data_IF_673533809220
#
_entry.id   IF_673533809220
#
_cell.length_a   1.000
_cell.length_b   1.000
_cell.length_c   1.000
_cell.angle_alpha   90.00
_cell.angle_beta   90.00
_cell.angle_gamma   90.00
#
_symmetry.space_group_name_H-M   'P 1'
#
loop_
_entity.id
_entity.type
_entity.pdbx_description
1 polymer ?
#
# COMPACT_ATOMS: atom_id res chain seq x y z
N UNK A 1 1.96 -20.16 -13.01
CA UNK A 1 2.33 -19.44 -11.80
C UNK A 1 1.21 -18.92 -10.90
N UNK A 2 1.31 -19.05 -10.08
CA UNK A 2 0.36 -18.58 -8.75
C UNK A 2 0.81 -17.14 -8.02
N UNK A 3 -0.37 -16.25 -8.04
CA UNK A 3 -0.27 -14.77 -8.01
C UNK A 3 0.31 -14.61 -6.45
N UNK A 4 0.80 -15.26 -5.87
CA UNK A 4 1.52 -15.37 -4.33
C UNK A 4 2.93 -15.54 -4.99
N UNK A 5 3.29 -16.50 -5.65
CA UNK A 5 4.44 -16.78 -6.13
C UNK A 5 5.32 -15.64 -7.06
N UNK A 6 4.28 -15.10 -7.70
CA UNK A 6 4.94 -13.46 -8.75
C UNK A 6 4.87 -12.42 -7.61
N UNK A 7 3.77 -12.36 -6.10
CA UNK A 7 4.50 -11.06 -5.57
C UNK A 7 5.96 -11.64 -4.67
N UNK A 8 5.88 -12.76 -4.17
CA UNK A 8 7.53 -12.78 -3.54
C UNK A 8 8.62 -12.65 -4.87
N UNK A 9 8.70 -13.20 -6.09
CA UNK A 9 9.90 -12.57 -6.55
C UNK A 9 9.77 -11.78 -6.69
N UNK A 10 8.58 -10.53 -7.12
CA UNK A 10 8.77 -9.19 -7.42
C UNK A 10 9.40 -8.54 -6.44
N UNK A 11 9.09 -8.72 -4.79
CA UNK A 11 9.40 -8.30 -3.71
C UNK A 11 11.15 -8.89 -3.53
N UNK A 12 11.73 -9.75 -3.92
CA UNK A 12 12.72 -10.26 -3.64
C UNK A 12 14.18 -9.61 -4.90
N UNK A 13 13.26 -9.07 -5.74
CA UNK A 13 13.53 -8.61 -7.24
C UNK A 13 13.48 -7.31 -7.06
N UNK A 14 12.61 -6.49 -5.88
CA UNK A 14 12.21 -5.20 -5.91
C UNK A 14 13.53 -4.33 -6.42
N UNK A 15 13.31 -3.05 -7.58
CA UNK A 15 14.02 -2.44 -8.25
C UNK A 15 13.41 -1.24 -8.25
N UNK A 16 13.82 -0.14 -8.19
CA UNK A 16 13.47 0.91 -8.76
C UNK A 16 14.00 2.25 -9.65
N UNK A 17 13.98 1.95 -10.98
CA UNK A 17 14.87 2.48 -12.02
C UNK A 17 14.82 4.29 -11.96
N UNK A 18 15.78 5.15 -12.81
CA UNK A 18 15.51 6.38 -12.85
C UNK A 18 14.19 6.74 -13.33
N UNK A 19 13.67 6.06 -14.43
CA UNK A 19 12.39 6.28 -15.10
C UNK A 19 10.76 6.14 -14.23
N UNK A 20 11.54 5.22 -12.71
CA UNK A 20 10.21 5.06 -11.74
C UNK A 20 10.37 6.48 -10.93
N UNK A 21 11.73 6.94 -10.90
CA UNK A 21 11.61 7.99 -10.31
C UNK A 21 10.82 9.39 -10.89
N UNK A 22 11.54 9.37 -12.26
CA UNK A 22 10.87 10.58 -12.92
C UNK A 22 8.99 10.09 -12.80
N UNK A 23 9.04 9.29 -12.76
CA UNK A 23 7.44 9.38 -12.52
C UNK A 23 6.97 9.39 -11.70
N UNK A 24 7.57 9.21 -10.06
CA UNK A 24 7.21 9.74 -8.80
C UNK A 24 6.98 11.38 -8.92
N UNK A 25 8.03 11.73 -9.40
CA UNK A 25 8.16 13.19 -9.36
C UNK A 25 7.47 13.92 -9.76
N UNK A 26 7.13 13.54 -10.78
CA UNK A 26 5.44 13.69 -11.86
C UNK A 26 4.38 13.89 -11.26
N UNK A 27 4.27 13.05 -9.97
CA UNK A 27 2.60 12.69 -9.56
C UNK A 27 2.82 13.18 -7.96
N UNK A 28 4.31 12.99 -7.44
CA UNK A 28 4.22 13.37 -6.31
C UNK A 28 4.69 14.54 -5.79
N UNK A 29 4.31 15.75 -4.87
CA UNK A 29 4.90 16.72 -4.34
C UNK A 29 6.31 16.32 -3.60
N UNK A 30 6.95 17.53 -3.16
CA UNK A 30 8.03 16.69 -2.05
C UNK A 30 7.91 16.49 -1.03
N UNK A 31 6.61 16.52 -0.11
CA UNK A 31 5.99 16.07 0.75
C UNK A 31 4.88 14.80 0.58
N UNK A 32 4.38 14.58 -0.30
CA UNK A 32 4.24 13.25 -0.78
C UNK A 32 5.46 12.10 -0.98
N UNK A 33 6.67 12.58 -1.53
CA UNK A 33 7.22 11.85 -1.93
C UNK A 33 8.25 11.22 -0.94
N UNK A 34 8.29 12.30 0.28
CA UNK A 34 9.28 11.60 1.17
C UNK A 34 8.47 10.48 2.26
N UNK A 35 6.99 10.70 2.11
CA UNK A 35 6.37 9.36 2.59
C UNK A 35 6.33 8.52 1.40
N UNK A 36 6.56 7.99 0.26
CA UNK A 36 6.68 7.27 -0.71
C UNK A 36 8.04 6.43 -0.48
N UNK A 37 9.16 7.24 -0.07
CA UNK A 37 10.55 6.97 0.18
C UNK A 37 10.54 6.30 2.07
N UNK A 38 9.56 6.59 2.86
CA UNK A 38 9.57 6.00 3.97
C UNK A 38 9.32 4.38 3.89
N UNK A 39 8.59 4.08 3.06
CA UNK A 39 8.19 2.41 2.76
C UNK A 39 9.56 2.06 2.30
N UNK A 40 8.82 0.41 2.92
CA UNK A 40 10.62 -0.44 2.27
C UNK A 40 10.76 -0.70 0.48
N UNK A 41 11.40 -1.12 -0.09
CA UNK A 41 11.66 -1.35 -1.38
C UNK A 41 10.93 -1.77 -2.02
N UNK A 42 10.47 -3.23 -1.61
CA UNK A 42 9.62 -4.00 -1.74
C UNK A 42 7.96 -3.41 -2.01
N UNK A 43 7.50 -2.64 -1.31
CA UNK A 43 6.25 -1.87 -1.44
C UNK A 43 6.17 -0.75 -1.71
N UNK A 44 7.61 -0.06 -2.23
CA UNK A 44 7.77 1.12 -3.18
C UNK A 44 7.58 0.70 -4.78
N UNK A 45 7.91 -0.39 -4.99
CA UNK A 45 8.08 -1.27 -5.78
C UNK A 45 6.23 -1.76 -6.30
N UNK A 46 6.15 -2.25 -5.14
CA UNK A 46 4.54 -2.94 -5.17
C UNK A 46 3.83 -0.94 -5.55
N UNK A 47 3.77 -0.21 -4.79
CA UNK A 47 3.22 1.33 -4.98
C UNK A 47 3.11 1.24 -6.77
N UNK A 48 4.27 1.61 -6.98
CA UNK A 48 4.44 1.73 -8.32
C UNK A 48 3.87 0.75 -9.39
N UNK A 49 4.04 -0.34 -9.17
CA UNK A 49 3.12 -1.31 -10.50
C UNK A 49 1.83 -1.06 -10.16
N UNK A 50 1.23 -0.64 -8.90
CA UNK A 50 -0.28 -0.47 -8.70
C UNK A 50 -0.22 0.71 -9.25
N UNK A 51 0.06 1.81 -9.49
CA UNK A 51 0.06 3.00 -10.21
C UNK A 51 0.08 3.04 -11.68
N UNK A 52 1.47 1.95 -12.09
CA UNK A 52 1.23 2.03 -13.51
C UNK A 52 -0.10 1.31 -13.83
N UNK A 53 -0.43 0.32 -13.27
CA UNK A 53 -1.68 -0.28 -13.30
C UNK A 53 -2.86 0.30 -13.47
N UNK A 54 -3.25 1.15 -12.16
CA UNK A 54 -3.98 2.42 -12.26
C UNK A 54 -4.32 3.56 -13.31
N UNK A 55 -3.45 3.51 -13.76
CA UNK A 55 -2.92 4.94 -15.10
C UNK A 55 -3.40 4.07 -15.99
N UNK A 56 -3.22 2.35 -16.24
CA UNK A 56 -3.69 2.00 -17.66
C UNK A 56 -5.22 1.54 -17.56
N UNK A 57 -6.14 1.56 -16.25
CA UNK A 57 -7.01 1.11 -16.10
C UNK A 57 -8.14 2.38 -16.38
N UNK A 58 -7.74 3.30 -15.70
CA UNK A 58 -8.15 4.68 -15.85
C UNK A 58 -8.22 5.46 -17.38
N UNK A 59 -7.51 5.20 -18.37
CA UNK A 59 -6.94 5.65 -19.52
C UNK A 59 -9.09 5.35 -20.46
N UNK A 60 -8.86 6.72 -21.32
CA UNK A 60 -10.12 7.01 -21.60
C UNK A 60 -11.25 6.83 -20.72
N UNK A 61 -11.36 7.40 -19.43
CA UNK A 61 -12.60 7.27 -18.46
C UNK A 61 -12.59 9.01 -18.26
N UNK A 62 -13.20 9.35 -18.95
CA UNK A 62 -13.01 11.24 -18.38
C UNK A 62 -13.66 11.64 -16.52
N UNK A 63 -14.29 10.13 -16.14
CA UNK A 63 -15.37 10.84 -15.04
C UNK A 63 -14.65 10.73 -13.99
N UNK A 64 -12.90 10.04 -14.02
CA UNK A 64 -11.47 9.21 -13.51
C UNK A 64 -10.89 10.41 -13.17
N UNK A 65 -10.56 11.35 -11.87
CA UNK A 65 -9.52 12.12 -11.85
C UNK A 65 -8.05 11.18 -11.39
N UNK A 66 -7.68 11.36 -13.04
CA UNK A 66 -6.39 10.53 -13.08
C UNK A 66 -5.15 10.99 -11.88
N UNK A 67 -4.74 12.20 -11.67
CA UNK A 67 -3.78 12.66 -10.66
C UNK A 67 -4.22 12.28 -9.37
N UNK A 68 -5.32 12.38 -8.94
CA UNK A 68 -5.89 11.77 -8.08
C UNK A 68 -5.49 10.26 -7.34
N UNK A 69 -5.98 9.95 -8.53
CA UNK A 69 -5.95 8.29 -8.26
C UNK A 69 -4.52 7.55 -8.14
N UNK A 70 -3.49 8.16 -9.39
CA UNK A 70 -2.24 7.94 -8.90
C UNK A 70 -1.40 8.33 -8.06
N UNK A 71 -1.52 9.27 -7.22
CA UNK A 71 -1.12 9.99 -5.90
C UNK A 71 -2.19 9.13 -5.13
N UNK A 72 -2.99 8.23 -4.71
CA UNK A 72 -3.69 6.92 -4.47
C UNK A 72 -3.10 6.13 -4.22
N UNK A 73 -2.89 5.75 -5.37
CA UNK A 73 -2.06 4.27 -5.93
C UNK A 73 -0.63 4.13 -5.40
N UNK A 74 0.36 5.54 -5.72
CA UNK A 74 1.46 5.62 -5.00
C UNK A 74 1.67 5.74 -3.55
N UNK A 75 0.47 6.35 -2.62
CA UNK A 75 0.50 6.55 -1.39
C UNK A 75 -0.26 5.48 -0.16
N UNK A 76 -0.40 4.78 -0.96
CA UNK A 76 -1.83 3.81 -0.24
C UNK A 76 -1.21 2.72 0.66
N UNK A 77 0.23 2.20 0.87
CA UNK A 77 0.67 1.62 1.88
C UNK A 77 1.72 2.23 2.29
N UNK A 78 1.77 3.69 2.47
CA UNK A 78 2.66 4.33 3.53
C UNK A 78 2.83 4.20 4.85
N UNK A 79 1.70 3.73 4.97
CA UNK A 79 1.57 3.25 6.64
C UNK A 79 2.65 1.91 6.92
N UNK A 80 3.65 1.48 6.02
CA UNK A 80 4.26 0.49 6.17
C UNK A 80 5.62 0.78 5.82
N UNK A 81 5.80 1.48 6.96
CA UNK A 81 7.41 2.24 6.73
C UNK A 81 8.33 1.42 7.17
N UNK A 82 9.17 1.67 6.32
CA UNK A 82 10.68 0.65 6.44
C UNK A 82 11.32 0.21 7.57
N UNK A 83 11.70 -0.94 8.15
CA UNK A 83 11.89 -1.21 9.49
C UNK A 83 10.93 -1.92 10.19
N UNK A 84 9.71 -1.38 9.67
CA UNK A 84 8.71 -1.72 10.38
C UNK A 84 8.56 -3.63 10.70
N UNK A 85 8.82 -3.61 8.99
CA UNK A 85 8.19 -5.43 8.91
C UNK A 85 9.24 -6.05 8.61
N UNK A 86 10.00 -7.04 8.54
CA UNK A 86 10.68 -8.05 7.43
C UNK A 86 10.07 -8.48 6.58
N UNK A 87 10.42 -8.52 5.44
CA UNK A 87 10.13 -9.52 4.28
C UNK A 87 9.67 -10.80 4.72
N UNK A 88 10.59 -11.54 5.76
CA UNK A 88 10.18 -12.38 6.33
C UNK A 88 9.13 -12.53 7.42
N UNK A 89 8.78 -11.76 8.24
CA UNK A 89 7.42 -11.98 8.49
C UNK A 89 6.27 -11.11 8.05
N UNK A 90 6.60 -10.19 7.03
CA UNK A 90 5.44 -10.42 5.72
C UNK A 90 4.65 -11.11 5.35
N UNK A 91 5.67 -12.42 4.56
CA UNK A 91 5.05 -13.36 3.77
C UNK A 91 4.69 -14.64 5.30
N UNK A 92 5.28 -14.64 6.68
CA UNK A 92 4.44 -15.81 7.38
C UNK A 92 2.96 -14.92 7.80
N UNK A 93 2.94 -13.30 7.98
CA UNK A 93 1.79 -12.35 8.67
C UNK A 93 0.77 -13.20 7.34
N UNK A 94 1.10 -13.03 6.10
CA UNK A 94 0.16 -13.37 5.08
C UNK A 94 -0.49 -15.14 4.70
N UNK A 95 0.23 -15.47 5.32
CA UNK A 95 0.04 -17.37 5.60
C UNK A 95 -1.03 -17.29 6.67
N UNK A 96 -0.72 -16.56 7.95
CA UNK A 96 -1.48 -16.59 9.54
C UNK A 96 -2.78 -15.88 9.37
N UNK A 97 -2.98 -15.12 8.33
CA UNK A 97 -4.19 -14.49 7.85
C UNK A 97 -4.80 -15.19 7.10
N UNK A 98 -4.50 -15.97 6.39
CA UNK A 98 -5.30 -16.89 5.45
C UNK A 98 -5.96 -17.89 6.55
N UNK A 99 -5.51 -18.69 7.55
CA UNK A 99 -5.60 -19.99 8.06
C UNK A 99 -6.52 -19.36 8.92
N UNK A 100 -6.55 -18.22 9.96
CA UNK A 100 -6.97 -17.61 10.96
C UNK A 100 -7.52 -16.03 11.37
N UNK A 101 -7.69 -15.61 10.35
CA UNK A 101 -7.61 -14.17 10.00
C UNK A 101 -8.11 -13.67 11.62
N UNK A 102 -9.62 -13.75 12.20
CA UNK A 102 -9.92 -13.38 13.21
C UNK A 102 -9.00 -13.41 14.43
N UNK A 103 -8.35 -14.34 14.62
CA UNK A 103 -7.23 -15.01 15.60
C UNK A 103 -6.21 -13.91 15.23
N UNK A 104 -5.47 -13.94 13.64
CA UNK A 104 -4.46 -13.17 13.41
C UNK A 104 -4.70 -11.52 14.20
N UNK A 105 -5.81 -11.08 13.50
CA UNK A 105 -6.09 -9.98 13.98
C UNK A 105 -6.18 -9.87 15.61
N UNK A 106 -6.48 -10.61 16.40
CA UNK A 106 -6.60 -10.31 17.78
C UNK A 106 -4.99 -10.27 18.79
N UNK A 107 -4.29 -11.22 17.88
CA UNK A 107 -3.38 -11.18 17.85
C UNK A 107 -2.16 -10.14 18.33
N UNK A 108 -2.01 -9.62 16.70
CA UNK A 108 -1.53 -8.25 16.34
C UNK A 108 -1.37 -7.25 17.56
N UNK A 109 0.15 -6.98 18.12
CA UNK A 109 0.57 -5.98 19.14
C UNK A 109 1.38 -5.08 18.81
N UNK A 110 1.18 -3.84 19.20
CA UNK A 110 2.50 -2.82 18.71
C UNK A 110 3.67 -4.17 19.69
N UNK A 111 4.85 -3.70 19.28
CA UNK A 111 6.14 -4.15 20.17
C UNK A 111 7.41 -4.32 19.26
N UNK A 112 8.74 -4.56 19.56
CA UNK A 112 9.55 -4.56 19.04
C UNK A 112 10.99 -5.63 20.40
N UNK A 113 11.68 -6.37 19.55
CA UNK A 113 12.79 -6.86 20.33
C UNK A 113 12.60 -7.99 20.50
N UNK A 114 12.33 -9.14 20.17
CA UNK A 114 11.62 -10.10 20.37
C UNK A 114 11.07 -11.03 19.10
N UNK A 115 11.77 -12.25 18.64
CA UNK A 115 11.29 -12.54 17.37
C UNK A 115 9.71 -13.05 17.20
N UNK A 116 8.82 -13.10 18.47
CA UNK A 116 7.56 -13.06 18.59
C UNK A 116 6.87 -11.90 18.74
N UNK A 117 7.45 -10.36 19.52
CA UNK A 117 7.23 -9.11 19.48
C UNK A 117 7.26 -8.61 18.07
N UNK A 118 7.89 -9.06 17.32
CA UNK A 118 7.85 -8.33 15.86
C UNK A 118 7.14 -8.98 14.73
N UNK A 119 7.20 -10.41 15.09
CA UNK A 119 5.70 -10.78 14.24
C UNK A 119 4.43 -10.54 14.63
N UNK A 120 4.14 -10.13 15.83
CA UNK A 120 3.17 -9.24 16.13
C UNK A 120 3.04 -8.54 15.64
N UNK A 121 3.88 -7.29 15.49
CA UNK A 121 3.97 -5.89 15.48
C UNK A 121 3.49 -6.32 13.47
N UNK A 122 4.04 -7.36 12.88
CA UNK A 122 3.56 -7.38 11.64
C UNK A 122 2.75 -7.43 11.19
N UNK A 123 1.84 -8.11 11.96
CA UNK A 123 0.67 -8.40 12.38
C UNK A 123 -0.41 -7.04 12.35
N UNK A 124 0.25 -6.58 13.37
CA UNK A 124 -0.77 -5.62 13.71
C UNK A 124 -0.48 -3.95 12.13
N UNK A 125 0.82 -4.06 11.79
CA UNK A 125 0.63 -3.58 10.32
C UNK A 125 -0.05 -4.03 9.62
N UNK A 126 -0.30 -5.09 9.45
CA UNK A 126 -0.91 -5.54 8.15
C UNK A 126 -2.41 -5.11 8.05
N UNK A 127 -2.75 -5.20 9.35
CA UNK A 127 -4.17 -4.43 9.50
C UNK A 127 -4.75 -3.02 9.48
N UNK A 128 -3.13 -2.42 9.89
CA UNK A 128 -3.69 -1.08 10.52
C UNK A 128 -2.77 -0.22 9.70
N UNK A 129 -2.29 -0.91 8.73
CA UNK A 129 -1.18 0.24 7.63
C UNK A 129 -2.34 1.58 6.74
N UNK A 130 -3.21 1.25 6.62
CA UNK A 130 -4.63 2.12 5.44
C UNK A 130 -4.41 2.74 6.50
N UNK A 131 -5.12 2.45 7.70
CA UNK A 131 -5.27 3.70 8.95
C UNK A 131 -4.37 4.45 9.47
N UNK A 132 -3.17 3.60 9.52
CA UNK A 132 -1.88 4.71 10.07
C UNK A 132 -1.15 5.15 8.72
N UNK A 133 -1.26 5.01 7.35
CA UNK A 133 -1.13 5.41 6.54
C UNK A 133 -1.95 7.09 6.00
N UNK A 134 -3.33 6.76 5.96
CA UNK A 134 -4.19 7.91 6.63
C UNK A 134 -4.18 8.78 7.44
N UNK A 135 -3.61 8.83 8.54
CA UNK A 135 -2.81 9.31 9.40
C UNK A 135 -2.16 10.12 9.31
N UNK A 136 -0.58 9.73 8.76
CA UNK A 136 0.46 10.27 8.24
C UNK A 136 0.03 11.14 6.98
N UNK A 137 -0.77 10.73 6.20
CA UNK A 137 -1.01 11.90 5.26
C UNK A 137 -1.79 13.14 5.71
N UNK A 138 -2.61 13.17 7.00
CA UNK A 138 -3.14 14.40 7.66
C UNK A 138 -2.06 15.16 8.77
N UNK A 139 -1.00 14.09 9.18
CA UNK A 139 -0.71 14.57 9.63
C UNK A 139 0.62 15.55 8.76
N UNK A 140 0.83 15.04 7.60
CA UNK A 140 1.38 15.96 6.50
C UNK A 140 0.86 17.21 5.47
N UNK A 141 -0.84 17.34 6.15
CA UNK A 141 -1.24 18.18 5.77
C UNK A 141 -1.27 17.99 4.35
N UNK A 142 -2.14 16.98 3.79
CA UNK A 142 -2.52 16.32 2.63
C UNK A 142 -4.19 16.31 2.39
N UNK A 143 -4.75 16.04 1.12
CA UNK A 143 -5.93 16.42 0.96
C UNK A 143 -6.90 15.35 1.88
N UNK A 144 -8.01 15.88 2.55
CA UNK A 144 -8.89 14.85 2.86
C UNK A 144 -9.20 13.96 2.23
N UNK A 145 -9.33 14.14 0.53
CA UNK A 145 -9.68 13.11 -0.50
C UNK A 145 -9.06 12.00 -0.73
N UNK A 146 -7.70 12.51 -0.62
CA UNK A 146 -6.54 11.56 -0.69
C UNK A 146 -6.46 10.55 0.26
N UNK A 147 -6.68 11.56 1.44
CA UNK A 147 -6.58 10.43 2.49
C UNK A 147 -7.67 9.80 2.95
N UNK A 148 -8.84 9.79 2.33
CA UNK A 148 -9.72 8.82 2.59
C UNK A 148 -9.67 7.66 1.70
N UNK A 149 -9.28 7.87 0.49
CA UNK A 149 -9.24 6.94 -0.87
C UNK A 149 -8.28 6.04 0.04
N UNK A 150 -7.18 6.33 0.44
CA UNK A 150 -5.83 5.66 1.01
C UNK A 150 -6.95 5.05 2.56
N UNK A 151 -7.28 5.67 3.06
CA UNK A 151 -8.05 5.00 4.32
C UNK A 151 -9.02 3.59 3.99
N UNK A 152 -9.77 3.69 3.23
CA UNK A 152 -10.48 2.78 2.67
C UNK A 152 -10.16 1.87 1.16
N UNK A 153 -9.33 1.70 1.20
CA UNK A 153 -8.42 1.16 -0.41
C UNK A 153 -8.57 -0.45 0.47
N UNK A 154 -8.75 -0.98 2.07
CA UNK A 154 -9.16 -2.11 2.24
C UNK A 154 -10.45 -2.90 2.60
N UNK A 155 -11.50 -1.77 2.15
CA UNK A 155 -12.63 -1.63 2.33
C UNK A 155 -13.11 -2.63 1.39
N UNK A 156 -14.23 -3.66 1.65
CA UNK A 156 -15.24 -4.49 0.58
C UNK A 156 -15.60 -3.16 -0.53
N UNK A 157 -15.93 -3.39 -1.64
CA UNK A 157 -16.53 -2.34 -2.69
C UNK A 157 -18.16 -2.21 -2.00
N UNK A 158 -18.16 -1.06 -1.97
CA UNK A 158 -19.54 -0.56 -1.97
C UNK A 158 -20.20 -0.19 -2.98
N UNK A 159 -21.79 0.35 -3.00
CA UNK A 159 -22.43 0.92 -3.91
C UNK A 159 -21.91 2.41 -4.07
N UNK A 160 -21.76 3.27 -4.97
CA UNK A 160 -21.40 4.60 -5.25
C UNK A 160 -20.25 4.87 -4.49
N UNK A 161 -19.07 4.74 -4.28
CA UNK A 161 -17.74 4.72 -3.67
C UNK A 161 -17.27 5.32 -5.22
N UNK A 162 -16.06 6.32 -4.82
CA UNK A 162 -15.56 7.00 -6.21
C UNK A 162 -15.12 6.00 -7.02
N UNK A 163 -14.72 6.72 -8.55
CA UNK A 163 -14.16 5.83 -9.21
C UNK A 163 -12.91 5.67 -8.98
N UNK A 164 -12.34 6.47 -8.73
CA UNK A 164 -10.78 6.29 -8.30
C UNK A 164 -10.67 5.45 -7.08
N UNK A 165 -11.51 5.00 -6.18
CA UNK A 165 -11.12 4.00 -4.86
C UNK A 165 -11.47 2.80 -5.29
N UNK A 166 -12.48 2.58 -6.41
CA UNK A 166 -12.48 1.35 -7.98
C UNK A 166 -11.67 0.92 -7.97
N UNK A 167 -11.03 1.57 -9.02
CA UNK A 167 -9.94 1.33 -9.60
C UNK A 167 -8.86 1.59 -9.02
N UNK A 168 -8.13 1.72 -8.17
CA UNK A 168 -7.61 1.68 -7.00
C UNK A 168 -7.18 0.52 -6.30
N UNK A 169 -8.28 -0.23 -5.85
CA UNK A 169 -8.66 -1.33 -5.19
C UNK A 169 -8.42 -2.38 -6.29
N UNK A 170 -9.13 -2.25 -7.37
CA UNK A 170 -8.73 -3.00 -8.78
C UNK A 170 -7.12 -3.12 -8.80
N UNK A 171 -6.38 -1.99 -8.91
CA UNK A 171 -5.33 -1.97 -9.53
C UNK A 171 -4.41 -2.69 -8.72
N UNK A 172 -4.90 -2.34 -7.03
CA UNK A 172 -4.00 -3.28 -6.20
C UNK A 172 -4.14 -4.98 -6.30
N UNK A 173 -5.25 -5.35 -6.22
CA UNK A 173 -5.68 -7.16 -6.65
C UNK A 173 -5.05 -7.78 -7.96
N UNK A 174 -4.30 -7.31 -8.20
CA UNK A 174 -3.47 -7.18 -9.86
C UNK A 174 -2.33 -7.49 -9.95
N UNK A 175 -1.97 -6.93 -8.38
CA UNK A 175 -0.23 -6.83 -8.33
C UNK A 175 -0.07 -7.89 -6.94
#
# INVERSE_FOLDING_TARGET
>A
MNKRVKQVVAALTARINDVDKVFIDKYLNKTQAALFWQMNLPDQRHALNVAYTALKLAAGQAVVNQELLIQCALLHDVGKVKGDVSTADKIITVIFDRFAPQWAKSWGQRGRGSKIDNLRHAVYIYYHHAERGAAMLTAAGLSPELTMLVARHHEAPAVGEPPELTLLKKADSLN
#
